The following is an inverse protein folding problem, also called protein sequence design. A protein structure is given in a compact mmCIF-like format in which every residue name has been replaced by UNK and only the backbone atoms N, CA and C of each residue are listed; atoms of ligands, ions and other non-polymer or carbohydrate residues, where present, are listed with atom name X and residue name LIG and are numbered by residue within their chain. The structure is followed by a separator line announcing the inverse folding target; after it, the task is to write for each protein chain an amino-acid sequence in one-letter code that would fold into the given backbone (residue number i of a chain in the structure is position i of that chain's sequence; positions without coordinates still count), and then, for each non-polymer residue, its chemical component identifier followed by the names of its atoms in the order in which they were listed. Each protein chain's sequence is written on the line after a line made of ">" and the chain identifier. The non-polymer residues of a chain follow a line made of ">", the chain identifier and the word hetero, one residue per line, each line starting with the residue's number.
data_IF_419092615100
#
_entry.id   IF_419092615100
#
_cell.length_a   1.000
_cell.length_b   1.000
_cell.length_c   1.000
_cell.angle_alpha   90.00
_cell.angle_beta   90.00
_cell.angle_gamma   90.00
#
_symmetry.space_group_name_H-M   'P 1'
#
loop_
_entity.id
_entity.type
_entity.pdbx_description
1 polymer ?
#
# COMPACT_ATOMS: atom_id res chain seq x y z
N UNK A 1 12.56 -0.51 6.12
CA UNK A 1 13.23 -0.57 4.63
C UNK A 1 14.68 -2.00 4.71
N UNK A 2 14.54 -3.30 4.22
CA UNK A 2 15.41 -4.19 4.18
C UNK A 2 15.45 -4.95 3.58
N UNK A 3 14.94 -4.54 1.67
CA UNK A 3 14.90 -5.60 0.58
C UNK A 3 15.81 -4.56 -0.25
N UNK A 4 16.61 -5.44 -0.95
CA UNK A 4 17.09 -4.78 -2.46
C UNK A 4 16.31 -3.87 -3.09
N UNK A 5 16.60 -3.52 -3.87
CA UNK A 5 16.05 -2.43 -4.50
C UNK A 5 15.53 -3.64 -5.65
N UNK A 6 14.42 -3.97 -6.42
CA UNK A 6 14.16 -4.71 -7.25
C UNK A 6 13.71 -6.55 -6.97
N UNK A 7 13.52 -6.55 -5.32
CA UNK A 7 13.55 -8.05 -4.74
C UNK A 7 11.69 -7.93 -4.23
N UNK A 8 11.16 -6.48 -4.40
CA UNK A 8 10.08 -6.01 -3.76
C UNK A 8 9.05 -7.39 -4.41
N UNK A 9 8.14 -8.14 -3.94
CA UNK A 9 6.79 -8.66 -4.54
C UNK A 9 5.75 -7.71 -5.10
N UNK A 10 5.22 -7.96 -6.10
CA UNK A 10 3.91 -6.94 -6.71
C UNK A 10 3.43 -7.54 -5.69
N UNK A 11 2.46 -6.65 -5.20
CA UNK A 11 1.05 -7.28 -4.44
C UNK A 11 -0.28 -6.52 -5.23
N UNK A 12 -0.88 -7.60 -5.33
CA UNK A 12 -2.04 -7.94 -6.15
C UNK A 12 -3.12 -8.31 -5.26
N UNK A 13 -4.81 -8.30 -5.91
CA UNK A 13 -5.86 -8.78 -4.92
C UNK A 13 -6.29 -7.67 -3.60
N UNK A 14 -5.84 -6.97 -3.87
CA UNK A 14 -5.82 -5.69 -2.42
C UNK A 14 -6.22 -4.90 -2.29
N UNK A 15 -7.28 -4.67 -3.81
CA UNK A 15 -8.22 -3.34 -4.36
C UNK A 15 -10.06 -3.01 -2.96
N UNK A 16 -9.88 -4.29 -2.31
CA UNK A 16 -10.88 -3.86 -1.40
C UNK A 16 -10.22 -3.96 -0.18
N UNK A 17 -8.91 -4.02 0.41
CA UNK A 17 -8.53 -3.51 1.77
C UNK A 17 -8.65 -2.46 1.69
N UNK A 18 -9.00 -2.62 3.09
CA UNK A 18 -9.83 -0.94 3.73
C UNK A 18 -8.94 -0.92 5.46
N UNK A 19 -8.63 0.31 6.22
CA UNK A 19 -8.02 0.65 6.82
C UNK A 19 -9.24 0.67 8.17
N UNK A 20 -8.91 -0.84 9.07
CA UNK A 20 -9.79 -1.19 10.09
C UNK A 20 -9.67 -0.19 11.90
N UNK A 21 -8.27 0.09 12.00
CA UNK A 21 -7.70 1.38 12.94
C UNK A 21 -6.43 2.01 12.82
N UNK A 22 -6.51 3.04 13.20
CA UNK A 22 -5.21 3.89 12.81
C UNK A 22 -4.89 4.44 14.57
N UNK A 23 -3.91 3.90 15.01
CA UNK A 23 -3.18 3.85 16.61
C UNK A 23 -1.75 4.93 16.29
N UNK A 24 -1.63 6.19 17.13
CA UNK A 24 -0.68 6.59 17.21
C UNK A 24 0.66 5.87 17.75
N UNK A 25 1.87 6.06 17.40
CA UNK A 25 2.91 5.79 17.80
C UNK A 25 4.12 6.63 18.67
N UNK A 26 3.70 6.61 19.30
CA UNK A 26 4.82 8.05 20.18
C UNK A 26 3.93 9.49 19.22
N UNK A 27 5.26 10.22 19.13
CA UNK A 27 5.13 11.23 18.41
C UNK A 27 5.94 10.84 16.65
N UNK A 28 6.07 9.82 16.19
CA UNK A 28 7.25 9.60 15.50
C UNK A 28 6.12 8.89 14.07
N UNK A 29 5.14 8.53 14.09
CA UNK A 29 4.46 7.38 13.35
C UNK A 29 2.96 6.79 13.77
N UNK A 30 1.94 6.59 12.81
CA UNK A 30 1.03 5.94 12.93
C UNK A 30 1.34 4.32 12.38
N UNK A 31 0.60 3.30 13.53
CA UNK A 31 0.26 2.15 12.98
C UNK A 31 -1.18 2.22 12.05
N UNK A 32 -1.05 1.29 11.47
CA UNK A 32 -2.22 1.33 10.09
C UNK A 32 -2.80 0.07 10.53
N UNK A 33 -3.68 -0.30 11.09
CA UNK A 33 -4.18 -1.71 10.75
C UNK A 33 -5.28 -1.84 10.20
N UNK A 34 -4.97 -3.61 8.90
CA UNK A 34 -6.32 -3.07 7.55
C UNK A 34 -7.10 -4.39 8.09
N UNK A 35 -8.13 -4.49 7.50
CA UNK A 35 -8.91 -5.45 7.68
C UNK A 35 -8.90 -6.45 6.88
N UNK A 36 -7.74 -6.87 5.95
CA UNK A 36 -6.83 -7.99 5.69
C UNK A 36 -6.50 -9.29 6.29
N UNK A 37 -6.08 -8.52 7.94
CA UNK A 37 -5.24 -9.13 9.19
C UNK A 37 -3.80 -8.69 8.53
N UNK A 38 -3.50 -7.44 8.30
CA UNK A 38 -2.25 -7.15 8.45
C UNK A 38 -2.13 -5.80 9.49
N UNK A 39 -1.68 -5.89 10.45
CA UNK A 39 -1.63 -5.06 11.70
C UNK A 39 -0.49 -4.41 11.99
N UNK A 40 0.84 -4.89 11.32
CA UNK A 40 2.37 -4.84 11.83
C UNK A 40 2.39 -3.48 11.67
N UNK A 41 2.57 -2.76 10.60
CA UNK A 41 2.63 -1.91 9.93
C UNK A 41 2.93 -0.27 10.68
N UNK A 42 4.07 0.11 10.83
CA UNK A 42 4.20 1.55 11.20
C UNK A 42 4.63 2.04 10.31
N UNK A 43 4.20 3.13 10.21
CA UNK A 43 4.14 4.38 9.34
C UNK A 43 4.79 5.70 9.89
N UNK A 44 6.02 6.35 9.41
CA UNK A 44 6.35 7.61 10.01
C UNK A 44 5.65 8.30 9.16
N UNK A 45 5.68 10.09 9.71
CA UNK A 45 5.13 11.24 9.37
C UNK A 45 5.97 11.49 7.75
N UNK A 46 7.13 11.20 7.65
CA UNK A 46 8.01 11.35 6.95
C UNK A 46 7.76 10.33 5.52
N UNK A 47 7.21 9.10 5.88
CA UNK A 47 6.80 8.00 5.13
C UNK A 47 5.23 8.53 4.22
N UNK A 48 4.87 8.78 5.24
CA UNK A 48 3.44 9.27 4.61
C UNK A 48 3.18 10.31 3.88
N UNK A 49 4.27 11.58 4.27
CA UNK A 49 4.53 12.67 3.42
C UNK A 49 4.75 12.09 1.89
N UNK A 50 6.01 11.58 1.94
CA UNK A 50 6.57 11.54 0.74
C UNK A 50 5.68 10.08 -0.07
N UNK A 51 4.99 9.34 0.24
CA UNK A 51 3.92 8.76 -0.22
C UNK A 51 2.81 9.39 -1.04
N UNK A 52 2.57 10.29 -0.16
CA UNK A 52 1.47 11.29 -0.65
C UNK A 52 2.02 12.48 -1.84
N UNK A 53 3.17 13.09 -1.48
CA UNK A 53 3.89 13.82 -2.35
C UNK A 53 3.96 12.77 -3.89
N UNK A 54 4.67 12.07 -3.61
CA UNK A 54 4.89 11.16 -4.88
C UNK A 54 3.71 9.55 -5.58
N UNK A 55 2.77 10.28 -5.03
CA UNK A 55 1.71 9.00 -5.19
C UNK A 55 1.35 8.63 -6.47
N UNK A 56 1.35 9.78 -7.65
CA UNK A 56 0.81 9.39 -9.37
C UNK A 56 2.17 8.90 -9.55
N UNK A 57 3.63 8.98 -9.34
CA UNK A 57 4.28 8.13 -10.13
C UNK A 57 4.37 6.63 -9.56
N UNK A 58 4.35 6.45 -8.22
CA UNK A 58 3.91 5.47 -7.63
C UNK A 58 3.13 4.45 -8.43
N UNK A 59 2.28 5.35 -8.13
CA UNK A 59 0.77 4.80 -8.57
C UNK A 59 0.87 4.21 -10.23
N UNK A 60 0.95 5.07 -10.77
CA UNK A 60 1.57 4.75 -12.53
C UNK A 60 2.84 3.28 -12.53
N UNK A 61 3.84 3.55 -11.87
CA UNK A 61 5.11 2.71 -11.95
C UNK A 61 4.23 0.40 -11.45
N UNK A 62 3.07 0.94 -10.63
CA UNK A 62 2.74 0.28 -9.52
C UNK A 62 1.08 -0.76 -10.95
N UNK A 63 0.64 0.27 -11.85
CA UNK A 63 -0.30 0.08 -12.82
C UNK A 63 0.25 -0.32 -13.96
N UNK A 64 1.62 -0.04 -14.53
CA UNK A 64 2.96 -0.45 -15.40
C UNK A 64 2.97 -2.33 -14.98
N UNK A 65 3.30 -2.15 -14.09
CA UNK A 65 3.94 -3.87 -13.21
C UNK A 65 2.48 -4.69 -13.21
N UNK A 66 1.81 -4.04 -12.74
CA UNK A 66 0.22 -4.94 -12.98
C UNK A 66 0.03 -5.22 -14.65
N UNK A 67 0.62 -4.63 -15.76
CA UNK A 67 -0.22 -4.96 -16.87
C UNK A 67 0.57 -5.20 -17.30
N UNK A 68 1.93 -5.83 -16.99
CA UNK A 68 2.96 -6.49 -17.04
C UNK A 68 3.12 -7.82 -16.61
N UNK A 69 2.30 -7.89 -15.92
CA UNK A 69 1.91 -9.54 -15.16
C UNK A 69 0.34 -9.62 -15.56
N UNK A 70 -0.46 -9.25 -16.82
CA UNK A 70 -1.69 -10.01 -17.24
C UNK A 70 -2.69 -9.40 -16.27
N UNK A 71 -2.95 -8.78 -14.97
CA UNK A 71 -3.11 -8.50 -13.96
C UNK A 71 -3.52 -7.02 -13.94
N UNK A 72 -5.22 -7.10 -14.21
CA UNK A 72 -6.08 -5.78 -14.12
C UNK A 72 -6.78 -5.52 -12.91
N UNK A 73 -6.32 -4.60 -12.06
CA UNK A 73 -7.30 -4.26 -10.72
C UNK A 73 -8.69 -4.36 -11.34
N UNK A 74 -9.23 -4.76 -9.87
CA UNK A 74 -10.67 -4.66 -9.98
C UNK A 74 -11.46 -3.21 -9.41
N UNK A 75 -12.04 -2.66 -9.99
CA UNK A 75 -13.46 -1.55 -9.25
C UNK A 75 -13.60 -2.10 -8.27
N UNK A 76 -13.64 -0.50 -7.33
CA UNK A 76 -14.60 -1.29 -6.30
C UNK A 76 -16.04 -1.47 -6.01
N UNK A 77 -16.29 -2.40 -5.22
CA UNK A 77 -17.81 -2.96 -5.57
C UNK A 77 -17.86 -4.12 -6.66
N UNK A 78 -16.85 -4.08 -7.57
CA UNK A 78 -17.38 -5.39 -8.33
C UNK A 78 -17.23 -7.02 -7.89
N UNK A 79 -18.60 -7.45 -7.41
CA UNK A 79 -18.76 -8.63 -6.50
C UNK A 79 -18.70 -9.69 -7.99
N UNK A 80 -17.97 -10.79 -7.49
CA UNK A 80 -17.65 -12.23 -8.17
C UNK A 80 -19.10 -13.13 -8.47
#
# INVERSE_FOLDING_TARGET
>A
RGHMPGQETLQLGKENVNIKAIEPVGHYALKLVFDDNHDSGLFSWDLLRDLGENHDANWADYLKRCEAQGYERKQPGQII
#
